data_IF_366856544048
#
_entry.id   IF_366856544048
#
_cell.length_a   1.000
_cell.length_b   1.000
_cell.length_c   1.000
_cell.angle_alpha   90.00
_cell.angle_beta   90.00
_cell.angle_gamma   90.00
#
_symmetry.space_group_name_H-M   'P 1'
#
loop_
_entity.id
_entity.type
_entity.pdbx_description
1 polymer ?
#
# COMPACT_ATOMS: atom_id res chain seq x y z
N UNK A 1 -16.07 10.56 -4.70
CA UNK A 1 -14.85 9.39 -4.47
C UNK A 1 -14.43 9.06 -6.11
N UNK A 2 -15.40 8.93 -6.94
CA UNK A 2 -15.19 8.72 -8.49
C UNK A 2 -14.41 9.80 -9.28
N UNK A 3 -15.07 11.15 -8.66
CA UNK A 3 -14.56 12.06 -9.51
C UNK A 3 -12.93 12.36 -8.97
N UNK A 4 -13.20 12.15 -7.87
CA UNK A 4 -11.15 12.35 -7.35
C UNK A 4 -10.49 10.78 -7.65
N UNK A 5 -10.64 10.02 -7.95
CA UNK A 5 -9.93 8.56 -8.57
C UNK A 5 -10.01 9.16 -9.85
N UNK A 6 -10.76 9.64 -10.97
CA UNK A 6 -10.54 10.28 -12.47
C UNK A 6 -9.68 11.25 -12.39
N UNK A 7 -9.73 11.71 -11.87
CA UNK A 7 -8.56 13.38 -11.67
C UNK A 7 -7.47 12.60 -11.18
N UNK A 8 -7.06 11.83 -10.72
CA UNK A 8 -5.55 11.58 -10.27
C UNK A 8 -4.56 11.33 -11.49
N UNK A 9 -3.67 11.70 -11.23
CA UNK A 9 -2.10 11.28 -12.16
C UNK A 9 -2.58 9.80 -12.37
N UNK A 10 -1.64 9.47 -13.70
CA UNK A 10 -1.99 8.17 -13.69
C UNK A 10 -1.15 7.07 -13.02
N UNK A 11 0.04 7.34 -12.42
CA UNK A 11 0.57 6.63 -11.45
C UNK A 11 -0.01 6.72 -10.23
N UNK A 12 -0.45 8.05 -9.47
CA UNK A 12 -1.07 7.53 -8.67
C UNK A 12 -2.39 7.02 -8.16
N UNK A 13 -3.03 7.23 -9.71
CA UNK A 13 -4.36 5.78 -9.94
C UNK A 13 -3.85 5.07 -9.80
N UNK A 14 -2.87 4.36 -10.48
CA UNK A 14 -2.67 2.79 -10.29
C UNK A 14 -1.99 1.99 -9.13
N UNK A 15 -0.74 3.46 -8.52
CA UNK A 15 -0.73 3.03 -7.49
C UNK A 15 -1.69 2.86 -6.09
N UNK A 16 -2.64 4.30 -6.02
CA UNK A 16 -4.15 4.07 -5.52
C UNK A 16 -4.91 2.45 -6.08
N UNK A 17 -4.97 1.73 -6.83
CA UNK A 17 -5.69 1.22 -7.53
C UNK A 17 -4.95 -0.63 -7.17
N UNK A 18 -3.69 -0.16 -7.12
CA UNK A 18 -2.83 -1.57 -6.74
C UNK A 18 -2.96 -1.53 -4.76
N UNK A 19 -3.10 -0.63 -4.22
CA UNK A 19 -3.16 -0.41 -2.84
C UNK A 19 -4.64 -0.74 -2.46
N UNK A 20 -5.75 -0.49 -3.09
CA UNK A 20 -6.91 -1.48 -3.14
C UNK A 20 -6.66 -3.04 -3.39
N UNK A 21 -6.29 -3.11 -4.13
CA UNK A 21 -6.16 -4.75 -5.00
C UNK A 21 -5.43 -5.65 -3.86
N UNK A 22 -4.28 -5.33 -2.80
CA UNK A 22 -3.95 -5.70 -1.58
C UNK A 22 -4.82 -6.48 -1.06
N UNK A 23 -5.87 -6.01 -0.64
CA UNK A 23 -7.01 -7.07 -0.02
C UNK A 23 -7.50 -8.04 -0.29
N UNK A 24 -7.07 -8.60 -1.62
CA UNK A 24 -6.39 -10.29 -2.31
C UNK A 24 -5.90 -11.10 -1.51
N UNK A 25 -4.57 -10.43 -0.90
CA UNK A 25 -3.59 -11.06 0.24
C UNK A 25 -4.59 -10.84 1.89
N UNK A 26 -5.58 -11.12 2.33
CA UNK A 26 -6.27 -10.66 3.20
C UNK A 26 -6.85 -11.93 2.82
N UNK A 27 -7.80 -12.12 1.88
CA UNK A 27 -8.77 -13.40 1.52
C UNK A 27 -7.50 -14.20 1.29
N UNK A 28 -6.51 -14.14 0.55
CA UNK A 28 -5.60 -15.53 0.56
C UNK A 28 -4.83 -16.23 1.74
N UNK A 29 -4.50 -14.97 2.90
CA UNK A 29 -4.43 -15.47 4.10
C UNK A 29 -5.47 -15.90 5.25
N UNK A 30 -5.96 -15.50 4.94
CA UNK A 30 -7.08 -15.92 6.01
C UNK A 30 -8.23 -17.03 5.39
N UNK A 31 -8.58 -17.21 3.92
CA UNK A 31 -9.32 -18.21 3.56
C UNK A 31 -8.24 -19.44 3.55
N UNK A 32 -8.62 -20.87 4.37
CA UNK A 32 -8.11 -22.09 5.07
C UNK A 32 -7.93 -22.66 3.57
N UNK A 33 -6.75 -22.83 2.59
CA UNK A 33 -6.59 -23.47 1.53
C UNK A 33 -5.39 -24.88 1.52
N UNK A 34 -6.01 -25.98 1.25
CA UNK A 34 -5.15 -26.96 2.23
C UNK A 34 -3.92 -26.79 1.55
N UNK A 35 -3.11 -26.10 0.83
CA UNK A 35 -1.61 -25.79 -0.19
C UNK A 35 -1.70 -24.05 -0.39
N UNK A 36 -0.68 -23.89 -0.02
CA UNK A 36 -0.47 -22.38 -0.89
C UNK A 36 1.54 -22.79 -1.50
N UNK A 37 1.09 -22.54 -3.15
CA UNK A 37 2.02 -22.62 -3.74
C UNK A 37 3.43 -21.28 -3.58
N UNK A 38 4.27 -22.18 -2.62
CA UNK A 38 5.22 -20.89 -2.70
C UNK A 38 6.61 -20.83 -2.95
N UNK A 39 7.23 -20.31 -3.78
CA UNK A 39 8.88 -20.95 -4.70
C UNK A 39 8.81 -22.26 -4.65
N UNK A 40 7.75 -22.67 -5.24
CA UNK A 40 8.24 -24.04 -6.19
C UNK A 40 8.08 -25.09 -4.41
N UNK A 41 7.60 -24.95 -3.65
CA UNK A 41 6.95 -25.74 -2.48
C UNK A 41 5.49 -25.50 -1.99
N UNK A 42 4.57 -26.74 -1.61
CA UNK A 42 3.38 -26.00 -1.10
C UNK A 42 3.72 -26.21 0.68
N UNK A 43 3.35 -25.22 1.05
CA UNK A 43 3.05 -24.72 2.25
C UNK A 43 1.93 -24.72 2.77
N UNK A 44 1.74 -25.49 3.82
CA UNK A 44 0.45 -25.84 4.44
C UNK A 44 0.36 -24.67 5.29
N UNK A 45 -1.62 -24.33 5.40
CA UNK A 45 -1.98 -23.00 6.15
C UNK A 45 -1.12 -22.81 7.33
N UNK A 46 -1.34 -24.19 8.64
CA UNK A 46 -0.75 -23.60 9.75
C UNK A 46 1.02 -23.01 9.44
N UNK A 47 1.45 -23.49 8.56
CA UNK A 47 2.75 -22.80 8.55
C UNK A 47 2.94 -21.74 7.42
N UNK A 48 2.15 -21.40 7.37
CA UNK A 48 1.70 -19.69 6.69
C UNK A 48 1.46 -18.96 7.63
N UNK A 49 0.71 -19.43 8.71
CA UNK A 49 0.69 -18.34 9.77
C UNK A 49 1.64 -18.24 10.85
N UNK A 50 2.13 -19.63 11.26
CA UNK A 50 3.19 -19.76 12.20
C UNK A 50 4.56 -18.93 11.73
N UNK A 51 4.69 -19.07 10.58
CA UNK A 51 6.34 -18.68 9.87
C UNK A 51 5.64 -16.53 10.21
N UNK A 52 4.79 -16.45 10.04
CA UNK A 52 4.74 -14.76 10.31
C UNK A 52 4.26 -14.23 9.00
N UNK A 53 4.54 -15.21 7.85
CA UNK A 53 3.54 -14.71 6.42
C UNK A 53 2.56 -14.55 6.46
N UNK A 54 1.33 -14.93 7.00
CA UNK A 54 0.22 -14.76 7.03
C UNK A 54 -0.20 -13.65 7.93
N UNK A 55 0.45 -13.35 8.63
CA UNK A 55 -0.08 -12.55 9.44
C UNK A 55 0.31 -10.68 8.77
N UNK A 56 1.34 -10.89 8.11
CA UNK A 56 2.14 -9.83 6.94
C UNK A 56 1.48 -9.35 6.12
N UNK A 57 1.11 -10.64 5.30
CA UNK A 57 -0.06 -10.79 4.82
C UNK A 57 -1.24 -10.20 4.54
N UNK A 58 -2.14 -10.95 5.95
CA UNK A 58 -3.21 -10.06 6.47
C UNK A 58 -3.22 -8.68 6.48
N UNK A 59 -2.01 -8.02 6.91
CA UNK A 59 -2.03 -7.23 7.28
C UNK A 59 -2.06 -5.87 6.23
N UNK A 60 -0.91 -6.54 4.97
CA UNK A 60 -0.57 -5.28 4.08
C UNK A 60 -2.15 -5.33 3.70
N UNK A 61 -3.52 -6.62 3.68
CA UNK A 61 -4.35 -6.74 3.08
C UNK A 61 -5.21 -6.01 3.42
N UNK A 62 -5.28 -5.48 4.81
CA UNK A 62 -6.17 -4.53 5.72
C UNK A 62 -5.70 -3.06 5.15
N UNK A 63 -4.59 -2.79 5.48
CA UNK A 63 -3.76 -1.79 5.04
C UNK A 63 -4.20 -0.89 3.91
N UNK A 64 -3.88 -1.92 2.70
CA UNK A 64 -3.81 -1.41 1.57
C UNK A 64 -5.50 -0.55 1.28
N UNK A 65 -5.80 -0.91 1.37
CA UNK A 65 -7.29 -0.23 0.95
C UNK A 65 -7.50 0.38 1.45
N UNK A 66 -7.13 0.41 2.96
CA UNK A 66 -7.58 1.57 3.72
C UNK A 66 -6.83 3.21 3.42
N UNK A 67 -5.24 2.73 3.25
CA UNK A 67 -4.25 3.62 2.53
C UNK A 67 -5.11 4.48 1.12
N UNK A 68 -5.83 2.96 0.48
CA UNK A 68 -6.15 3.49 -1.13
C UNK A 68 -7.29 4.85 -0.86
N UNK A 69 -8.27 4.44 0.09
CA UNK A 69 -9.39 5.14 0.24
C UNK A 69 -8.92 6.81 1.20
N UNK A 70 -7.80 6.68 1.94
CA UNK A 70 -6.81 8.06 2.12
C UNK A 70 -6.80 8.78 0.92
N UNK A 71 -5.90 8.11 0.01
CA UNK A 71 -5.23 9.03 -1.31
C UNK A 71 -6.51 9.13 -2.36
N UNK A 72 -7.86 8.47 -2.49
CA UNK A 72 -9.15 9.17 -3.05
C UNK A 72 -9.69 9.70 -2.38
N UNK A 73 -9.86 9.97 -0.93
CA UNK A 73 -10.57 10.81 -0.26
C UNK A 73 -9.54 12.17 0.31
N UNK A 74 -8.44 12.34 -0.38
CA UNK A 74 -7.17 13.41 -0.53
C UNK A 74 -7.03 13.86 0.94
N UNK A 75 -6.99 12.93 2.03
CA UNK A 75 -6.97 13.25 3.36
C UNK A 75 -5.82 13.83 3.50
N UNK A 76 -5.71 14.94 4.69
CA UNK A 76 -4.24 15.51 4.80
C UNK A 76 -3.27 14.77 5.26
N UNK A 77 -3.05 13.33 5.70
CA UNK A 77 -2.52 12.44 6.14
C UNK A 77 -1.83 11.05 5.23
N UNK A 78 -2.71 11.19 4.14
CA UNK A 78 -3.12 9.99 2.79
C UNK A 78 -1.44 10.40 2.52
N UNK A 79 -0.40 11.05 2.44
CA UNK A 79 0.98 10.90 2.10
C UNK A 79 1.70 9.77 2.74
N UNK A 80 1.19 10.33 3.52
CA UNK A 80 2.08 10.27 5.34
C UNK A 80 2.16 8.34 5.50
N UNK A 81 0.33 8.24 5.23
CA UNK A 81 -0.53 7.14 5.28
C UNK A 81 0.41 6.03 3.98
N UNK A 82 0.37 6.47 2.96
CA UNK A 82 1.64 5.62 2.00
C UNK A 82 2.34 5.55 1.91
N UNK A 83 3.34 6.18 2.74
CA UNK A 83 4.64 6.48 2.86
C UNK A 83 4.90 4.92 4.18
N UNK A 84 3.82 5.39 5.01
CA UNK A 84 4.09 3.94 6.01
C UNK A 84 3.85 3.11 5.53
N UNK A 85 2.67 2.82 4.25
CA UNK A 85 2.31 1.01 3.73
C UNK A 85 3.44 1.44 2.66
N UNK A 86 4.36 1.81 2.34
CA UNK A 86 5.50 1.27 1.54
C UNK A 86 6.59 1.15 2.50
N UNK A 87 6.76 1.36 3.62
CA UNK A 87 7.77 1.16 4.66
C UNK A 87 7.53 -0.07 5.08
N UNK A 88 6.07 -0.64 5.62
CA UNK A 88 5.55 -1.68 5.89
C UNK A 88 5.59 -2.87 5.02
N UNK A 89 5.90 -2.72 3.83
CA UNK A 89 5.62 -3.46 2.14
C UNK A 89 6.83 -3.88 2.63
N UNK A 90 7.98 -2.95 1.76
CA UNK A 90 9.08 -3.26 1.44
C UNK A 90 10.42 -2.84 2.71
N UNK A 91 10.34 -2.36 3.71
CA UNK A 91 11.48 -2.53 4.78
C UNK A 91 11.12 -3.06 5.76
N UNK A 92 9.73 -3.17 6.39
CA UNK A 92 9.57 -4.18 7.38
C UNK A 92 9.78 -5.56 7.53
N UNK A 93 8.88 -6.16 6.11
CA UNK A 93 9.36 -7.94 6.07
C UNK A 93 10.91 -7.90 6.37
N UNK A 94 12.04 -7.53 5.57
CA UNK A 94 13.09 -7.98 5.38
C UNK A 94 13.60 -8.34 6.63
N UNK A 95 13.99 -7.39 7.77
CA UNK A 95 14.67 -7.57 8.97
C UNK A 95 13.80 -9.06 9.87
N UNK A 96 13.06 -8.91 9.75
CA UNK A 96 11.85 -10.26 10.35
C UNK A 96 12.49 -11.35 9.79
N UNK A 97 12.23 -11.54 8.51
CA UNK A 97 12.69 -13.22 7.50
C UNK A 97 14.04 -13.23 7.50
N UNK A 98 14.94 -11.89 8.23
CA UNK A 98 16.68 -12.32 7.91
C UNK A 98 17.24 -11.92 6.74
N UNK A 99 16.63 -10.98 6.11
CA UNK A 99 16.91 -10.86 4.93
C UNK A 99 17.38 -9.75 4.34
N UNK A 100 18.24 -8.98 5.89
CA UNK A 100 18.70 -7.56 5.64
C UNK A 100 19.54 -6.93 4.15
N UNK A 101 19.95 -7.66 3.14
CA UNK A 101 20.73 -6.87 2.22
C UNK A 101 19.07 -6.37 1.38
N UNK A 102 18.12 -6.75 1.60
CA UNK A 102 16.90 -6.20 1.27
C UNK A 102 16.26 -4.67 1.95
N UNK A 103 16.93 -4.62 2.35
CA UNK A 103 16.40 -3.31 3.54
C UNK A 103 17.06 -2.03 2.79
N UNK A 104 18.12 -2.10 1.80
CA UNK A 104 18.54 -0.84 1.46
C UNK A 104 17.98 -0.34 0.16
N UNK A 105 17.67 -1.59 -0.50
CA UNK A 105 16.72 -1.25 -2.16
C UNK A 105 15.09 -1.16 -1.36
N UNK A 106 14.75 -1.64 -0.27
CA UNK A 106 13.26 -1.22 0.36
C UNK A 106 13.35 0.36 0.81
N UNK A 107 14.14 1.12 1.29
CA UNK A 107 14.40 1.96 1.41
C UNK A 107 14.38 3.55 0.45
N UNK A 108 15.05 2.76 -0.98
CA UNK A 108 15.41 3.20 -1.98
C UNK A 108 13.36 2.91 -2.49
N UNK A 109 12.94 2.56 -2.43
CA UNK A 109 11.44 2.43 -2.96
C UNK A 109 10.67 3.59 -1.86
N UNK A 110 10.89 3.47 -0.47
CA UNK A 110 10.06 4.71 0.39
C UNK A 110 10.59 5.43 -0.19
N UNK A 111 12.08 6.69 -0.37
CA UNK A 111 12.56 7.09 -0.79
C UNK A 111 12.08 8.11 -2.16
N UNK A 112 11.94 7.06 -3.53
CA UNK A 112 11.57 7.24 -4.28
C UNK A 112 9.91 7.51 -4.25
N UNK A 113 9.14 6.97 -3.18
CA UNK A 113 7.36 7.07 -3.05
C UNK A 113 7.27 8.83 -2.67
N UNK A 114 8.36 9.14 -1.56
CA UNK A 114 8.61 10.41 -0.87
C UNK A 114 9.19 11.40 -1.47
N UNK A 115 9.57 11.18 -3.03
CA UNK A 115 10.19 12.07 -3.46
C UNK A 115 8.92 12.37 -4.70
N UNK A 116 8.38 11.35 -5.14
CA UNK A 116 6.77 11.20 -5.69
C UNK A 116 5.96 12.31 -4.91
N UNK A 117 5.67 11.76 -3.95
CA UNK A 117 4.17 12.19 -3.44
C UNK A 117 4.43 13.52 -2.62
N UNK A 118 5.93 14.01 -2.37
CA UNK A 118 6.08 15.22 -2.03
C UNK A 118 6.91 16.55 -3.11
N UNK A 119 7.11 16.29 -3.99
CA UNK A 119 7.98 16.66 -5.12
C UNK A 119 7.52 16.90 -6.39
N UNK A 120 6.27 15.42 -6.75
CA UNK A 120 6.19 15.46 -8.07
C UNK A 120 4.81 16.98 -8.65
N UNK A 121 5.19 17.61 -9.32
CA UNK A 121 3.88 18.93 -9.47
C UNK A 121 2.37 18.41 -9.52
N UNK A 122 2.47 17.34 -10.18
CA UNK A 122 0.92 16.63 -10.71
C UNK A 122 0.23 16.20 -9.48
N UNK A 123 1.29 15.98 -8.25
CA UNK A 123 0.61 14.89 -7.07
C UNK A 123 0.22 16.00 -5.92
N UNK A 124 1.09 17.07 -6.23
CA UNK A 124 0.73 18.76 -5.62
C UNK A 124 -0.35 19.20 -5.45
N UNK A 125 -0.85 19.37 -6.91
CA UNK A 125 -1.74 19.85 -7.54
C UNK A 125 -2.99 18.97 -7.44
N UNK A 126 -2.83 17.54 -7.31
CA UNK A 126 -4.12 17.12 -7.09
C UNK A 126 -4.87 16.88 -5.72
N UNK A 127 -3.53 16.85 -4.94
CA UNK A 127 -3.80 17.18 -3.11
C UNK A 127 -4.05 18.85 -3.01
N UNK A 128 -4.15 19.51 -4.15
CA UNK A 128 -4.53 20.99 -3.61
C UNK A 128 -6.19 20.96 -3.51
N UNK A 129 -6.78 21.67 -2.14
CA UNK A 129 -8.23 21.46 -2.04
C UNK A 129 -8.40 22.63 -2.78
N UNK A 130 -9.35 22.12 -4.33
CA UNK A 130 -10.46 22.81 -4.58
C UNK A 130 -10.74 24.16 -3.66
N UNK A 131 -10.83 25.25 -4.07
CA UNK A 131 -11.11 26.26 -3.73
C UNK A 131 -12.99 26.55 -4.13
N UNK A 132 -13.34 25.92 -4.72
CA UNK A 132 -14.38 26.06 -5.50
C UNK A 132 -15.80 25.47 -4.65
N UNK A 133 -15.50 25.35 -2.90
CA UNK A 133 -16.53 25.52 -1.46
C UNK A 133 -16.46 26.79 -0.95
N UNK A 134 -16.21 28.13 -1.27
CA UNK A 134 -16.49 28.49 -0.73
C UNK A 134 -17.15 30.02 -1.38
N UNK A 135 -18.39 29.80 -1.77
CA UNK A 135 -19.52 30.36 -2.27
C UNK A 135 -20.41 30.06 -1.81
N UNK A 136 -21.56 30.07 -0.77
CA UNK A 136 -22.88 30.07 -0.27
C UNK A 136 -22.90 29.80 1.40
N UNK A 137 -22.63 30.92 2.18
CA UNK A 137 -23.49 31.00 2.80
C UNK A 137 -22.94 32.31 3.76
#
# INVERSE_FOLDING_TARGET
MWENFGGMPKLLKFLTAHAAFCIVFLAMSVIPNDSLFIQGRHVGYAEWWSSGAGVFASLIGLVGPFVAWTLVSKKPYARSVYLAFLVLAFVVPYPFFGLLAYVLPGLLVVGAGAFYMYKWQSVQVYFTPNQSFKRTR
#
